data_IF_651820249196
#
_entry.id   IF_651820249196
#
_cell.length_a   1.000
_cell.length_b   1.000
_cell.length_c   1.000
_cell.angle_alpha   90.00
_cell.angle_beta   90.00
_cell.angle_gamma   90.00
#
_symmetry.space_group_name_H-M   'P 1'
#
loop_
_entity.id
_entity.type
_entity.pdbx_description
1 polymer ?
#
# COMPACT_ATOMS: atom_id res chain seq x y z
N UNK A 1 -22.24 20.14 -16.72
CA UNK A 1 -21.76 21.66 -16.05
C UNK A 1 -20.25 21.37 -15.45
N UNK A 2 -19.60 22.32 -14.98
CA UNK A 2 -18.04 22.19 -14.28
C UNK A 2 -18.70 21.62 -13.01
N UNK A 3 -19.52 22.53 -12.61
CA UNK A 3 -20.70 21.90 -11.41
C UNK A 3 -20.69 20.05 -11.01
N UNK A 4 -21.07 19.75 -11.95
CA UNK A 4 -22.18 18.67 -11.90
C UNK A 4 -20.54 17.43 -11.95
N UNK A 5 -19.89 17.82 -13.00
CA UNK A 5 -18.13 17.36 -13.03
C UNK A 5 -17.49 17.49 -11.26
N UNK A 6 -17.64 18.48 -11.25
CA UNK A 6 -16.80 18.66 -9.70
C UNK A 6 -17.58 17.70 -8.57
N UNK A 7 -18.72 17.70 -8.27
CA UNK A 7 -19.73 17.06 -7.69
C UNK A 7 -19.41 15.60 -7.80
N UNK A 8 -19.18 15.24 -9.21
CA UNK A 8 -19.14 14.14 -9.43
C UNK A 8 -17.52 13.22 -9.14
N UNK A 9 -16.81 14.50 -9.04
CA UNK A 9 -15.34 13.76 -9.20
C UNK A 9 -14.99 13.60 -7.59
N UNK A 10 -15.60 14.38 -6.76
CA UNK A 10 -15.72 14.41 -4.99
C UNK A 10 -16.51 12.97 -4.83
N UNK A 11 -17.81 13.22 -4.83
CA UNK A 11 -18.55 11.78 -4.41
C UNK A 11 -17.89 10.29 -4.89
N UNK A 12 -17.11 10.39 -6.08
CA UNK A 12 -17.04 8.78 -6.74
C UNK A 12 -15.69 8.91 -5.57
N UNK A 13 -14.91 9.48 -5.16
CA UNK A 13 -14.05 9.52 -4.41
C UNK A 13 -14.44 9.26 -2.60
N UNK A 14 -15.46 9.93 -2.17
CA UNK A 14 -16.02 10.07 -0.55
C UNK A 14 -16.61 8.28 -1.02
N UNK A 15 -17.01 8.00 -1.74
CA UNK A 15 -18.07 6.54 -1.97
C UNK A 15 -16.72 5.52 -2.41
N UNK A 16 -15.53 6.01 -2.54
CA UNK A 16 -14.17 4.84 -3.01
C UNK A 16 -13.64 4.50 -1.47
N UNK A 17 -13.71 5.56 -0.76
CA UNK A 17 -12.94 6.12 0.95
C UNK A 17 -13.80 5.17 2.05
N UNK A 18 -15.27 5.19 1.69
CA UNK A 18 -16.38 5.13 2.74
C UNK A 18 -16.59 3.77 2.49
N UNK A 19 -16.38 2.79 1.40
CA UNK A 19 -15.93 1.18 0.87
C UNK A 19 -15.38 0.64 1.44
N UNK A 20 -14.46 1.39 1.08
CA UNK A 20 -12.47 0.93 1.72
C UNK A 20 -12.84 0.61 3.19
N UNK A 21 -12.84 1.82 4.01
CA UNK A 21 -13.26 1.88 5.46
C UNK A 21 -13.93 0.99 5.68
N UNK A 22 -15.31 0.47 5.26
CA UNK A 22 -16.29 -0.51 5.54
C UNK A 22 -15.54 -1.93 5.44
N UNK A 23 -14.76 -2.09 4.64
CA UNK A 23 -14.08 -3.62 4.54
C UNK A 23 -12.99 -4.02 5.13
N UNK A 24 -12.19 -3.04 5.71
CA UNK A 24 -10.65 -2.69 6.32
C UNK A 24 -11.25 -3.53 7.83
N UNK A 25 -10.17 -4.83 7.73
CA UNK A 25 -10.05 -5.61 8.75
C UNK A 25 -8.73 -4.89 10.05
N UNK A 26 -9.72 -4.41 10.92
CA UNK A 26 -9.02 -3.65 12.54
C UNK A 26 -7.57 -4.38 12.71
N UNK A 27 -7.76 -6.06 12.58
CA UNK A 27 -6.61 -7.12 13.15
C UNK A 27 -5.50 -6.45 12.37
N UNK A 28 -6.11 -6.64 11.21
CA UNK A 28 -4.87 -6.38 10.13
C UNK A 28 -4.54 -5.41 10.04
N UNK A 29 -4.83 -3.94 10.38
CA UNK A 29 -4.24 -2.87 10.17
C UNK A 29 -3.18 -2.55 11.45
N UNK A 30 -3.30 -3.47 12.76
CA UNK A 30 -2.97 -3.33 13.79
C UNK A 30 -2.02 -3.83 13.32
N UNK A 31 -1.75 -5.23 12.89
CA UNK A 31 -0.36 -5.94 12.36
C UNK A 31 0.45 -5.24 11.60
N UNK A 32 -0.09 -4.35 10.60
CA UNK A 32 0.68 -3.84 9.54
C UNK A 32 1.50 -2.44 10.45
N UNK A 33 0.88 -1.91 11.36
CA UNK A 33 1.46 -0.53 11.82
C UNK A 33 2.24 -1.12 12.62
N UNK A 34 1.96 -2.42 13.42
CA UNK A 34 3.23 -3.82 14.54
C UNK A 34 4.62 -3.36 13.21
N UNK A 35 3.90 -4.37 12.50
CA UNK A 35 5.18 -4.68 11.53
C UNK A 35 6.16 -3.40 11.13
N UNK A 36 5.63 -2.44 10.66
CA UNK A 36 6.24 -1.05 10.26
C UNK A 36 6.99 -0.63 11.27
N UNK A 37 6.41 -0.43 12.68
CA UNK A 37 7.27 0.19 13.82
C UNK A 37 7.81 -0.71 14.21
N UNK A 38 8.05 -2.14 14.21
CA UNK A 38 9.11 -3.06 15.03
C UNK A 38 10.40 -3.12 13.73
N UNK A 39 10.41 -2.57 12.27
CA UNK A 39 11.18 -2.65 11.20
C UNK A 39 12.18 -2.32 11.61
N UNK A 40 13.86 -3.02 11.19
CA UNK A 40 14.95 -2.09 11.09
C UNK A 40 14.99 -1.46 9.27
N UNK A 41 14.24 -2.22 9.13
CA UNK A 41 14.65 -1.17 7.47
C UNK A 41 13.20 -1.68 6.86
N UNK A 42 12.39 -0.56 6.01
CA UNK A 42 11.31 -0.37 5.55
C UNK A 42 11.25 -0.44 4.04
N UNK A 43 11.51 -1.48 3.24
CA UNK A 43 11.25 -1.04 1.52
C UNK A 43 9.84 -1.15 0.87
N UNK A 44 9.39 -0.07 -0.05
CA UNK A 44 8.28 0.06 0.11
C UNK A 44 8.43 0.14 -1.57
N UNK A 45 7.30 -1.50 -2.03
CA UNK A 45 7.48 -1.72 -3.66
C UNK A 45 6.30 -1.33 -3.97
N UNK A 46 5.97 -0.34 -5.37
CA UNK A 46 5.21 0.08 -6.56
C UNK A 46 5.64 0.71 -7.71
N UNK A 47 5.24 0.45 -8.48
CA UNK A 47 5.29 0.72 -10.03
C UNK A 47 3.93 1.82 -10.67
N UNK A 48 4.63 2.77 -11.44
CA UNK A 48 3.55 3.48 -11.57
C UNK A 48 2.48 4.73 -10.77
N UNK A 49 1.41 4.57 -10.97
CA UNK A 49 1.00 5.66 -10.11
C UNK A 49 0.73 5.15 -8.63
N UNK A 50 0.79 4.13 -8.24
CA UNK A 50 1.17 3.12 -6.76
C UNK A 50 2.24 3.68 -6.09
N UNK A 51 3.54 3.97 -7.24
CA UNK A 51 4.78 4.53 -6.64
C UNK A 51 4.34 6.00 -5.94
N UNK A 52 3.25 6.51 -6.54
CA UNK A 52 3.34 8.40 -6.39
C UNK A 52 2.76 7.96 -4.57
N UNK A 53 1.64 7.27 -4.55
CA UNK A 53 1.18 6.33 -2.98
C UNK A 53 2.54 6.14 -1.66
N UNK A 54 3.46 5.55 -2.26
CA UNK A 54 4.18 4.60 -1.72
C UNK A 54 5.38 6.20 -1.29
N UNK A 55 5.72 6.66 -2.19
CA UNK A 55 6.17 8.43 -1.74
C UNK A 55 5.41 8.99 -0.68
N UNK A 56 4.92 9.06 -0.95
CA UNK A 56 3.39 9.80 0.16
C UNK A 56 3.52 9.40 1.59
N UNK A 57 3.83 8.19 1.69
CA UNK A 57 4.06 7.51 3.14
C UNK A 57 5.23 7.93 3.29
N UNK A 58 6.36 7.26 2.40
CA UNK A 58 8.10 7.54 2.71
C UNK A 58 8.38 9.19 3.69
N UNK A 59 7.33 9.82 2.42
CA UNK A 59 7.91 11.48 3.12
C UNK A 59 7.07 11.38 4.35
N UNK A 60 5.43 11.04 4.82
CA UNK A 60 5.10 11.08 6.34
C UNK A 60 5.83 10.60 7.36
N UNK A 61 6.18 8.71 6.74
CA UNK A 61 6.94 8.51 7.81
C UNK A 61 8.86 9.17 8.86
N UNK A 62 9.14 9.70 7.49
CA UNK A 62 10.30 10.44 7.60
C UNK A 62 10.06 11.29 8.54
N UNK A 63 9.08 12.04 8.54
CA UNK A 63 8.47 12.95 9.97
C UNK A 63 8.53 12.56 11.16
N UNK A 64 8.25 11.18 11.38
CA UNK A 64 8.32 10.45 12.98
C UNK A 64 9.68 9.98 12.74
N UNK A 65 10.74 10.24 11.83
CA UNK A 65 12.36 9.58 12.01
C UNK A 65 12.35 7.90 11.39
N UNK A 66 11.33 7.73 10.95
CA UNK A 66 11.00 6.48 10.10
C UNK A 66 11.86 6.58 9.00
N UNK A 67 13.00 5.72 8.71
CA UNK A 67 13.65 6.04 7.39
C UNK A 67 13.02 4.99 6.15
N UNK A 68 12.76 5.28 4.98
CA UNK A 68 12.04 4.25 4.19
C UNK A 68 12.81 4.21 2.88
N UNK A 69 12.97 3.40 1.83
CA UNK A 69 13.19 3.74 0.27
C UNK A 69 11.87 3.04 -0.53
N UNK A 70 11.66 4.04 -1.14
CA UNK A 70 10.61 3.42 -2.70
C UNK A 70 11.69 2.98 -3.50
N UNK A 71 10.82 2.05 -4.23
CA UNK A 71 11.75 1.53 -5.71
C UNK A 71 10.49 0.85 -6.20
N UNK A 72 10.30 1.92 -7.17
CA UNK A 72 9.83 1.63 -8.83
C UNK A 72 10.06 0.74 -9.93
N UNK A 73 11.22 0.25 -9.66
CA UNK A 73 11.84 -0.48 -11.01
C UNK A 73 12.09 -2.33 -10.43
N UNK A 74 11.19 -2.58 -11.16
CA UNK A 74 11.44 -3.97 -10.84
C UNK A 74 12.74 -4.88 -11.11
N UNK A 75 13.97 -4.33 -11.64
CA UNK A 75 15.10 -5.23 -11.68
C UNK A 75 15.70 -4.48 -10.16
N UNK A 76 16.04 -3.29 -9.89
CA UNK A 76 16.17 -3.11 -8.36
C UNK A 76 15.20 -3.45 -7.09
N UNK A 77 13.84 -3.60 -7.19
CA UNK A 77 13.12 -4.44 -6.29
C UNK A 77 13.52 -5.23 -5.81
N UNK A 78 13.81 -6.13 -7.18
CA UNK A 78 15.05 -7.60 -6.95
C UNK A 78 16.17 -7.54 -6.17
N UNK A 79 16.77 -6.87 -6.23
CA UNK A 79 18.39 -6.51 -5.55
C UNK A 79 17.60 -6.13 -4.02
N UNK A 80 17.03 -5.24 -4.25
CA UNK A 80 16.19 -5.09 -2.74
C UNK A 80 16.02 -6.36 -2.30
N UNK A 81 15.00 -6.64 -2.52
CA UNK A 81 14.66 -7.94 -2.14
C UNK A 81 15.35 -8.96 -1.52
N UNK A 82 16.33 -9.20 -2.68
CA UNK A 82 17.74 -10.44 -2.61
C UNK A 82 18.76 -10.11 -0.93
N UNK A 83 18.30 -8.94 -0.51
CA UNK A 83 19.49 -8.57 0.84
C UNK A 83 18.74 -8.51 1.95
N UNK A 84 17.28 -9.05 2.04
CA UNK A 84 16.52 -8.27 2.85
C UNK A 84 16.35 -9.30 4.14
N UNK A 85 16.26 -9.49 5.37
CA UNK A 85 15.94 -10.49 6.47
C UNK A 85 14.22 -10.72 7.03
N UNK A 86 15.14 -11.14 8.36
CA UNK A 86 13.37 -11.24 9.13
C UNK A 86 13.43 -10.04 10.00
N UNK A 87 14.21 -9.20 9.87
CA UNK A 87 14.31 -7.83 10.76
C UNK A 87 13.90 -6.80 9.99
N UNK A 88 13.26 -6.65 8.47
CA UNK A 88 13.07 -6.09 7.55
C UNK A 88 11.19 -6.22 7.46
N UNK A 89 11.04 -5.33 6.87
CA UNK A 89 9.68 -4.89 6.25
C UNK A 89 9.45 -4.32 4.58
N UNK A 90 8.51 -5.02 4.32
CA UNK A 90 8.19 -4.61 3.12
C UNK A 90 6.40 -4.07 3.09
N UNK A 91 6.55 -3.04 2.46
CA UNK A 91 5.14 -2.39 2.11
C UNK A 91 5.01 -2.78 0.47
N UNK A 92 4.21 -3.37 0.04
CA UNK A 92 3.88 -3.21 -1.46
C UNK A 92 2.52 -2.93 -2.23
N UNK A 93 2.47 -1.64 -3.21
CA UNK A 93 0.87 -1.14 -3.20
C UNK A 93 1.36 -1.86 -4.53
N UNK A 94 -0.25 -2.56 -4.82
CA UNK A 94 -0.48 -3.01 -6.47
C UNK A 94 -2.26 -2.88 -6.75
N UNK A 95 -2.85 -2.12 -6.91
CA UNK A 95 -4.01 -2.08 -7.24
C UNK A 95 -5.00 -3.34 -7.71
N UNK A 96 -4.06 -3.74 -8.91
CA UNK A 96 -4.67 -5.51 -9.42
C UNK A 96 -4.38 -6.58 -8.60
N UNK A 97 -2.81 -6.37 -7.93
CA UNK A 97 -2.37 -7.22 -7.07
C UNK A 97 -1.36 -8.69 -7.84
N UNK A 98 -1.64 -8.12 -9.41
CA UNK A 98 -1.43 -9.10 -10.44
C UNK A 98 0.09 -8.66 -11.26
N UNK A 99 0.63 -7.52 -11.32
CA UNK A 99 1.99 -7.11 -11.30
C UNK A 99 3.26 -7.58 -10.99
N UNK A 100 3.57 -8.37 -11.87
CA UNK A 100 4.68 -9.59 -12.20
C UNK A 100 5.96 -8.83 -11.51
N UNK A 101 6.37 -7.17 -12.01
CA UNK A 101 7.37 -6.50 -11.52
C UNK A 101 7.37 -6.27 -9.93
N UNK A 102 6.12 -6.15 -9.37
CA UNK A 102 6.43 -6.10 -7.77
C UNK A 102 5.94 -7.51 -7.19
N UNK A 103 5.32 -8.74 -7.74
CA UNK A 103 4.62 -9.83 -7.36
C UNK A 103 6.08 -11.05 -7.17
N UNK A 104 7.27 -10.53 -8.12
CA UNK A 104 8.35 -11.50 -8.13
C UNK A 104 8.98 -11.06 -6.97
N UNK A 105 9.54 -9.57 -6.65
CA UNK A 105 10.44 -8.83 -5.44
C UNK A 105 9.78 -9.23 -4.16
N UNK A 106 8.28 -9.19 -3.58
CA UNK A 106 7.45 -9.28 -3.20
C UNK A 106 7.93 -10.91 -2.29
N UNK A 107 7.53 -11.82 -3.44
CA UNK A 107 7.99 -13.44 -3.38
C UNK A 107 9.35 -13.83 -2.64
N UNK A 108 10.05 -12.61 -3.28
CA UNK A 108 11.79 -13.13 -2.84
C UNK A 108 11.87 -12.70 -1.64
N UNK A 109 11.41 -11.03 -1.46
CA UNK A 109 11.53 -10.71 0.27
C UNK A 109 10.99 -11.72 1.40
N UNK A 110 9.27 -12.06 1.15
CA UNK A 110 9.06 -13.31 2.33
C UNK A 110 10.04 -14.59 2.18
N UNK A 111 10.42 -15.08 1.58
CA UNK A 111 11.41 -15.73 1.09
C UNK A 111 12.41 -15.90 1.83
N UNK A 112 12.97 -14.87 2.18
CA UNK A 112 13.84 -13.89 2.99
C UNK A 112 14.01 -13.87 4.68
N UNK A 113 12.72 -13.92 4.90
CA UNK A 113 12.17 -13.59 6.16
C UNK A 113 11.14 -12.37 6.01
N UNK A 114 11.58 -11.34 5.76
CA UNK A 114 10.69 -10.16 5.70
C UNK A 114 9.39 -10.34 5.60
N UNK A 115 8.81 -9.59 6.56
CA UNK A 115 7.56 -9.23 6.66
C UNK A 115 6.71 -8.15 5.37
N UNK A 116 5.85 -9.17 5.32
CA UNK A 116 5.23 -8.37 3.77
C UNK A 116 3.57 -7.79 4.56
N UNK A 117 3.68 -6.85 3.97
CA UNK A 117 2.28 -5.51 4.02
C UNK A 117 1.33 -5.71 2.46
N UNK A 118 0.68 -5.79 2.42
CA UNK A 118 0.38 -5.77 0.89
C UNK A 118 -0.73 -4.95 0.65
N UNK A 119 -1.41 -3.67 -0.03
CA UNK A 119 -2.25 -3.40 -0.69
C UNK A 119 -2.69 -3.16 -1.78
N UNK A 120 -3.94 -3.70 -1.47
CA UNK A 120 -4.57 -4.22 -3.09
C UNK A 120 -5.84 -4.21 -3.59
N UNK A 121 -6.34 -4.10 -4.21
CA UNK A 121 -8.15 -3.98 -4.45
C UNK A 121 -8.35 -5.41 -4.44
N UNK A 122 -8.15 -6.47 -4.24
CA UNK A 122 -8.03 -8.13 -4.76
C UNK A 122 -7.63 -8.46 -3.65
N UNK A 123 -8.53 -8.73 -2.94
CA UNK A 123 -7.81 -9.94 -1.75
C UNK A 123 -7.36 -11.37 -2.22
N UNK A 124 -8.00 -11.48 -3.10
CA UNK A 124 -7.42 -13.16 -3.60
C UNK A 124 -6.31 -13.04 -4.86
N UNK A 125 -5.69 -11.66 -4.84
CA UNK A 125 -4.48 -11.52 -6.00
C UNK A 125 -3.73 -12.48 -5.44
N UNK A 126 -2.85 -12.33 -6.42
CA UNK A 126 -1.19 -13.08 -6.56
C UNK A 126 -0.30 -12.36 -5.65
N UNK A 127 -0.53 -10.70 -5.41
CA UNK A 127 0.31 -10.18 -3.96
C UNK A 127 -0.40 -10.29 -2.72
N UNK A 128 -1.51 -10.96 -2.84
CA UNK A 128 -1.85 -11.07 -1.27
C UNK A 128 -1.55 -12.42 -1.24
N UNK A 129 -1.53 -13.32 -2.21
CA UNK A 129 -0.79 -14.85 -1.21
C UNK A 129 0.32 -15.14 -1.01
N UNK A 130 1.29 -13.66 -0.94
CA UNK A 130 2.72 -14.30 -0.80
C UNK A 130 2.83 -12.38 0.57
N UNK A 131 1.77 -12.25 0.98
CA UNK A 131 1.65 -11.13 2.40
C UNK A 131 1.42 -11.93 3.45
N UNK A 132 2.06 -11.11 4.57
CA UNK A 132 1.89 -11.73 5.82
C UNK A 132 0.56 -10.81 6.43
N UNK A 133 0.52 -9.70 5.69
CA UNK A 133 -0.74 -8.74 6.23
C UNK A 133 -1.51 -8.22 4.49
N UNK A 134 -2.77 -8.09 4.61
CA UNK A 134 -3.38 -7.48 3.84
C UNK A 134 -4.18 -6.74 4.02
N UNK A 135 -4.20 -5.05 3.50
CA UNK A 135 -5.35 -4.42 3.46
C UNK A 135 -5.49 -3.95 2.51
N UNK A 136 -6.99 -4.08 2.02
CA UNK A 136 -7.85 -3.64 1.18
C UNK A 136 -8.63 -2.91 0.87
N UNK A 137 -8.11 -2.01 -0.60
CA UNK A 137 -8.67 -1.03 -1.14
C UNK A 137 -10.34 -1.37 -1.88
N UNK A 138 -11.04 -0.39 -1.98
CA UNK A 138 -12.25 -0.98 -3.10
C UNK A 138 -12.74 0.27 -4.13
N UNK A 139 -13.08 0.39 -4.53
CA UNK A 139 -13.48 1.88 -6.06
C UNK A 139 -14.27 0.96 -6.58
N UNK A 140 -15.16 0.45 -6.41
CA UNK A 140 -16.94 0.20 -7.20
C UNK A 140 -17.19 1.03 -7.94
N UNK A 141 -17.29 1.36 -9.29
CA UNK A 141 -18.09 1.98 -10.11
C UNK A 141 -17.44 3.18 -10.41
N UNK A 142 -16.21 3.33 -10.19
CA UNK A 142 -15.90 4.62 -10.95
C UNK A 142 -15.34 4.76 -12.52
N UNK A 143 -16.43 5.04 -13.48
CA UNK A 143 -16.11 5.07 -14.65
C UNK A 143 -15.55 6.31 -15.49
N UNK A 144 -16.08 7.32 -14.50
CA UNK A 144 -15.56 8.91 -14.68
C UNK A 144 -13.65 8.80 -14.33
N UNK A 145 -13.36 8.62 -13.62
CA UNK A 145 -11.39 8.31 -13.28
C UNK A 145 -10.97 7.67 -13.48
N UNK A 146 -11.31 6.29 -14.21
CA UNK A 146 -11.14 4.77 -13.79
C UNK A 146 -10.95 4.61 -12.70
N UNK A 147 -10.80 3.25 -12.23
CA UNK A 147 -11.12 2.37 -11.33
C UNK A 147 -9.30 2.87 -10.65
N UNK A 148 -8.04 2.70 -11.25
CA UNK A 148 -7.30 2.93 -10.37
C UNK A 148 -7.00 4.43 -9.20
N UNK A 149 -7.78 5.51 -10.40
CA UNK A 149 -7.54 6.85 -9.50
C UNK A 149 -8.34 6.73 -8.39
N UNK A 150 -9.94 6.17 -8.13
CA UNK A 150 -10.09 5.99 -7.06
C UNK A 150 -9.67 5.06 -5.85
N UNK A 151 -9.03 3.75 -6.69
CA UNK A 151 -8.19 3.27 -5.19
C UNK A 151 -7.59 4.06 -4.68
N UNK A 152 -6.68 4.45 -5.47
CA UNK A 152 -5.86 5.54 -4.70
C UNK A 152 -5.57 6.51 -3.76
N UNK A 153 -7.17 7.06 -4.06
CA UNK A 153 -7.40 7.95 -3.26
C UNK A 153 -7.83 7.15 -1.94
N UNK A 154 -8.47 5.97 -1.78
CA UNK A 154 -8.39 5.05 -0.54
C UNK A 154 -7.50 4.78 -0.12
N UNK A 155 -6.58 4.30 -0.35
CA UNK A 155 -5.14 3.70 -0.74
C UNK A 155 -4.58 5.06 0.45
N UNK A 156 -4.27 6.46 -0.19
CA UNK A 156 -3.65 6.90 0.31
C UNK A 156 -4.23 7.46 2.05
N UNK A 157 -5.97 7.38 2.05
CA UNK A 157 -6.30 6.94 3.45
C UNK A 157 -5.96 6.12 4.40
N UNK A 158 -5.23 4.60 3.67
CA UNK A 158 -5.13 3.42 4.56
C UNK A 158 -3.41 4.06 5.29
N UNK A 159 -3.05 4.68 4.38
CA UNK A 159 -1.42 4.73 4.82
C UNK A 159 -1.54 5.84 5.83
N UNK A 160 -2.37 6.85 5.41
CA UNK A 160 -2.80 8.11 6.54
C UNK A 160 -2.55 7.49 7.65
N UNK A 161 -4.25 6.54 8.06
CA UNK A 161 -4.39 5.94 8.97
C UNK A 161 -2.76 5.02 9.76
N UNK A 162 -2.58 4.59 9.16
CA UNK A 162 -1.00 3.93 9.82
C UNK A 162 0.01 4.72 10.04
N UNK A 163 0.21 5.63 9.40
CA UNK A 163 1.10 6.33 9.97
C UNK A 163 0.35 7.37 11.31
N UNK A 164 -0.58 7.95 11.33
CA UNK A 164 -1.04 8.08 12.50
C UNK A 164 -0.87 7.06 14.00
N UNK A 165 -1.31 5.58 12.94
CA UNK A 165 -1.32 4.42 14.33
C UNK A 165 0.48 4.57 14.82
N UNK A 166 1.24 4.69 13.70
CA UNK A 166 2.66 4.45 13.89
C UNK A 166 2.95 5.77 14.87
N UNK A 167 3.12 6.57 14.29
CA UNK A 167 3.12 8.15 15.08
C UNK A 167 2.80 7.89 16.73
N UNK A 168 2.06 7.59 16.74
CA UNK A 168 0.81 7.32 18.63
C UNK A 168 2.05 5.93 18.85
N UNK A 169 2.65 5.13 18.44
CA UNK A 169 3.87 4.00 19.29
C UNK A 169 4.86 4.81 19.40
N UNK A 170 5.02 4.18 21.11
CA UNK A 170 5.90 5.04 21.95
C UNK A 170 7.25 3.90 21.95
#
# INVERSE_FOLDING_TARGET
>A
SSEQLLSKVFRTSIQAIEETMSILDIAEFDRAADIIFKARHIDLYAVGGSATVARDLSHKLLKIGIKSTVYDDAHIMLMSAAVLSDDDAVLAISHSGATRAVNDPVKLAARNGAKVIAITNYAESPIARNAHVVLNSTSQGSHLLGENAASRIAQLNILDALFVAIAKKD
#
